data_IF_192626335247
#
_entry.id   IF_192626335247
#
_cell.length_a   1.000
_cell.length_b   1.000
_cell.length_c   1.000
_cell.angle_alpha   90.00
_cell.angle_beta   90.00
_cell.angle_gamma   90.00
#
_symmetry.space_group_name_H-M   'P 1'
#
loop_
_entity.id
_entity.type
_entity.pdbx_description
1 polymer ?
#
# COMPACT_ATOMS: atom_id res chain seq x y z
N UNK A 1 -10.81 18.15 8.81
CA UNK A 1 -12.32 18.60 9.66
C UNK A 1 -13.01 17.48 8.73
N UNK A 2 -12.77 17.68 7.08
CA UNK A 2 -13.71 16.68 6.63
C UNK A 2 -14.18 15.08 7.02
N UNK A 3 -13.06 14.72 7.14
CA UNK A 3 -13.35 13.25 8.10
C UNK A 3 -14.15 13.49 9.07
N UNK A 4 -14.18 14.00 9.93
CA UNK A 4 -14.81 14.25 11.19
C UNK A 4 -16.13 15.14 11.11
N UNK A 5 -16.80 15.71 9.95
CA UNK A 5 -17.61 15.88 8.93
C UNK A 5 -18.29 14.72 8.70
N UNK A 6 -17.71 14.11 7.88
CA UNK A 6 -18.26 13.08 7.44
C UNK A 6 -18.87 11.54 8.18
N UNK A 7 -18.25 11.43 8.80
CA UNK A 7 -17.95 10.81 10.06
C UNK A 7 -19.54 10.73 11.16
N UNK A 8 -19.64 12.41 11.29
CA UNK A 8 -20.85 12.64 12.44
C UNK A 8 -21.84 12.65 11.26
N UNK A 9 -21.77 12.95 10.20
CA UNK A 9 -23.01 12.87 9.17
C UNK A 9 -23.48 11.37 8.91
N UNK A 10 -22.91 10.74 8.78
CA UNK A 10 -22.90 8.99 8.34
C UNK A 10 -23.36 8.67 9.52
N UNK A 11 -22.72 8.87 10.97
CA UNK A 11 -23.10 8.01 12.04
C UNK A 11 -24.15 8.53 12.83
N UNK A 12 -24.96 10.02 12.44
CA UNK A 12 -26.38 10.79 13.03
C UNK A 12 -27.35 10.46 12.08
N UNK A 13 -27.29 10.28 10.87
CA UNK A 13 -27.94 9.56 9.80
C UNK A 13 -27.96 8.03 10.30
N UNK A 14 -27.67 7.39 10.37
CA UNK A 14 -27.51 5.76 11.24
C UNK A 14 -28.39 5.89 12.47
N UNK A 15 -27.69 6.68 13.19
CA UNK A 15 -27.93 6.33 14.74
C UNK A 15 -29.76 6.92 14.69
N UNK A 16 -30.42 7.91 14.09
CA UNK A 16 -31.36 8.38 14.21
C UNK A 16 -32.20 7.29 13.33
N UNK A 17 -31.83 6.23 12.22
CA UNK A 17 -32.21 5.41 11.44
C UNK A 17 -32.77 4.62 12.96
N UNK A 18 -31.45 4.38 13.69
CA UNK A 18 -31.24 3.25 14.58
C UNK A 18 -32.43 3.55 15.94
N UNK A 19 -32.82 4.66 16.07
CA UNK A 19 -33.30 5.23 17.38
C UNK A 19 -34.77 4.82 16.68
N UNK A 20 -35.15 5.89 15.39
CA UNK A 20 -36.69 5.65 15.14
C UNK A 20 -37.32 4.58 15.15
N UNK A 21 -36.56 3.94 14.41
CA UNK A 21 -37.31 2.26 13.88
C UNK A 21 -35.44 1.25 14.37
N UNK A 22 -36.16 0.77 15.83
CA UNK A 22 -35.17 -0.05 16.76
C UNK A 22 -35.54 -1.69 15.54
N UNK A 23 -34.27 -1.93 14.93
CA UNK A 23 -34.53 -3.31 14.55
C UNK A 23 -33.01 -4.18 14.72
N UNK A 24 -32.47 -4.78 15.58
CA UNK A 24 -31.54 -5.31 15.97
C UNK A 24 -30.84 -6.41 14.50
N UNK A 25 -31.90 -7.25 14.56
CA UNK A 25 -30.96 -8.14 13.69
C UNK A 25 -30.86 -7.57 11.77
N UNK A 26 -32.08 -6.58 11.93
CA UNK A 26 -31.36 -5.49 10.31
C UNK A 26 -29.80 -4.98 10.82
N UNK A 27 -29.30 -4.49 11.63
CA UNK A 27 -27.79 -4.15 11.99
C UNK A 27 -27.06 -5.05 11.94
N UNK A 28 -27.05 -6.21 12.59
CA UNK A 28 -26.21 -7.86 12.44
C UNK A 28 -26.56 -7.37 11.51
N UNK A 29 -27.58 -7.63 10.32
CA UNK A 29 -27.08 -8.32 9.12
C UNK A 29 -26.56 -7.20 8.58
N UNK A 30 -26.47 -6.05 8.52
CA UNK A 30 -25.87 -4.90 8.19
C UNK A 30 -24.36 -4.90 8.63
N UNK A 31 -23.61 -5.05 9.55
CA UNK A 31 -22.83 -5.53 10.15
C UNK A 31 -21.69 -6.95 9.71
N UNK A 32 -22.88 -8.03 9.36
CA UNK A 32 -21.71 -9.00 8.51
C UNK A 32 -22.30 -8.92 7.08
N UNK A 33 -22.69 -8.16 6.53
CA UNK A 33 -22.95 -7.56 4.86
C UNK A 33 -21.53 -6.91 4.90
N UNK A 34 -21.28 -5.98 5.79
CA UNK A 34 -19.94 -5.12 5.61
C UNK A 34 -19.04 -5.83 6.10
N UNK A 35 -18.22 -6.59 6.90
CA UNK A 35 -17.14 -7.29 7.05
C UNK A 35 -16.89 -8.31 5.78
N UNK A 36 -17.78 -8.89 5.34
CA UNK A 36 -17.75 -9.79 3.94
C UNK A 36 -17.32 -8.89 3.07
N UNK A 37 -18.31 -7.39 2.55
CA UNK A 37 -18.09 -7.15 1.76
C UNK A 37 -16.45 -5.87 1.86
N UNK A 38 -16.19 -5.48 2.88
CA UNK A 38 -14.69 -5.37 3.00
C UNK A 38 -14.03 -6.43 2.43
N UNK A 39 -13.83 -8.11 2.90
CA UNK A 39 -13.01 -9.16 2.12
C UNK A 39 -13.13 -8.98 1.14
N UNK A 40 -14.60 -8.99 0.24
CA UNK A 40 -14.11 -8.73 -1.64
C UNK A 40 -13.90 -7.79 -1.60
N UNK A 41 -13.97 -6.67 -1.06
CA UNK A 41 -13.24 -5.66 -2.23
C UNK A 41 -11.79 -5.68 -1.60
N UNK A 42 -10.75 -5.82 -0.62
CA UNK A 42 -9.78 -6.01 -0.56
C UNK A 42 -8.96 -7.21 -1.09
N UNK A 43 -9.56 -8.27 -1.08
CA UNK A 43 -9.41 -9.13 -1.78
C UNK A 43 -8.94 -9.42 -3.52
N UNK A 44 -10.43 -8.14 -3.69
CA UNK A 44 -10.53 -8.67 -5.39
C UNK A 44 -10.29 -7.10 -6.02
N UNK A 45 -9.99 -6.16 -5.14
CA UNK A 45 -9.83 -4.86 -5.94
C UNK A 45 -8.71 -4.74 -6.75
N UNK A 46 -7.51 -5.00 -7.17
CA UNK A 46 -6.15 -5.37 -7.73
C UNK A 46 -6.75 -5.89 -8.90
N UNK A 47 -6.98 -7.00 -9.29
CA UNK A 47 -7.42 -7.85 -9.92
C UNK A 47 -8.22 -7.18 -11.08
N UNK A 48 -9.33 -6.69 -10.62
CA UNK A 48 -10.31 -5.58 -10.72
C UNK A 48 -10.06 -4.42 -11.06
N UNK A 49 -9.04 -3.52 -10.94
CA UNK A 49 -8.53 -2.15 -10.96
C UNK A 49 -7.68 -2.61 -12.37
N UNK A 50 -6.76 -3.75 -12.53
CA UNK A 50 -6.29 -4.07 -14.17
C UNK A 50 -7.27 -4.07 -14.92
N UNK A 51 -8.33 -4.36 -14.59
CA UNK A 51 -9.80 -4.14 -15.87
C UNK A 51 -9.83 -3.11 -16.19
N UNK A 52 -10.41 -2.09 -14.87
CA UNK A 52 -10.74 -0.97 -14.86
C UNK A 52 -9.63 -0.24 -15.36
N UNK A 53 -8.59 -0.09 -15.40
CA UNK A 53 -7.43 1.05 -16.11
C UNK A 53 -7.13 0.67 -17.25
N UNK A 54 -7.86 -0.49 -17.93
CA UNK A 54 -7.99 -0.71 -19.54
C UNK A 54 -9.07 0.18 -19.92
N UNK A 55 -10.27 0.69 -19.68
CA UNK A 55 -11.36 1.32 -19.76
C UNK A 55 -10.83 2.95 -20.29
N UNK A 56 -9.62 3.26 -19.96
CA UNK A 56 -9.23 4.69 -20.62
C UNK A 56 -9.70 6.12 -19.33
N UNK A 57 -10.92 5.69 -19.30
CA UNK A 57 -11.52 6.72 -18.23
C UNK A 57 -11.00 7.44 -17.19
N UNK A 58 -10.01 7.21 -16.40
CA UNK A 58 -8.96 7.65 -15.24
C UNK A 58 -8.46 6.29 -14.95
N UNK A 59 -7.28 6.08 -14.95
CA UNK A 59 -6.28 4.93 -14.81
C UNK A 59 -6.16 5.28 -13.65
N UNK A 60 -5.98 6.64 -12.90
CA UNK A 60 -4.60 6.44 -11.77
C UNK A 60 -6.26 6.26 -10.41
N UNK A 61 -7.26 6.44 -10.56
CA UNK A 61 -8.51 6.48 -9.75
C UNK A 61 -8.89 4.69 -10.13
N UNK A 62 -8.44 3.82 -11.00
CA UNK A 62 -8.86 2.43 -11.24
C UNK A 62 -9.22 1.34 -9.79
N UNK A 63 -7.86 1.63 -8.91
CA UNK A 63 -7.71 0.68 -7.93
C UNK A 63 -8.89 1.12 -6.91
N UNK A 64 -9.01 2.32 -6.60
CA UNK A 64 -10.17 3.50 -5.63
C UNK A 64 -11.32 2.84 -5.98
N UNK A 65 -12.09 3.10 -7.24
CA UNK A 65 -13.19 3.00 -7.69
C UNK A 65 -13.42 1.39 -7.76
N UNK A 66 -12.53 0.42 -8.26
CA UNK A 66 -12.30 -0.68 -8.28
C UNK A 66 -12.76 -1.48 -6.78
N UNK A 67 -12.22 -0.86 -5.76
CA UNK A 67 -12.15 -0.75 -4.09
C UNK A 67 -13.87 -0.85 -3.58
N UNK A 68 -14.39 0.26 -4.29
CA UNK A 68 -15.32 0.99 -3.37
C UNK A 68 -16.80 -0.22 -4.29
N UNK A 69 -16.73 -0.25 -5.47
CA UNK A 69 -17.71 -0.96 -6.43
C UNK A 69 -17.80 -2.09 -5.70
N UNK A 70 -16.75 -2.76 -5.43
CA UNK A 70 -16.74 -4.29 -5.60
C UNK A 70 -16.99 -4.18 -3.84
N UNK A 71 -16.62 -3.00 -2.47
CA UNK A 71 -17.48 -2.93 -1.52
C UNK A 71 -18.46 -2.96 -1.57
N UNK A 72 -19.90 -1.68 -2.01
CA UNK A 72 -20.56 -1.10 -2.65
C UNK A 72 -22.02 -2.74 -2.87
N UNK A 73 -21.61 -3.48 -4.07
CA UNK A 73 -22.25 -4.43 -4.95
C UNK A 73 -22.63 -5.78 -4.24
N UNK A 74 -21.27 -5.95 -3.08
CA UNK A 74 -21.34 -7.19 -2.86
C UNK A 74 -22.15 -7.03 -0.89
N UNK A 75 -22.00 -6.08 -0.95
CA UNK A 75 -22.45 -5.29 0.31
C UNK A 75 -24.20 -5.45 0.24
N UNK A 76 -24.18 -4.61 -0.75
CA UNK A 76 -25.97 -4.50 -1.39
C UNK A 76 -26.63 -5.79 -1.69
N UNK A 77 -25.36 -7.23 -2.71
CA UNK A 77 -25.99 -8.32 -2.44
C UNK A 77 -26.76 -8.77 -1.25
N UNK A 78 -25.28 -8.79 -0.15
CA UNK A 78 -25.38 -9.65 1.01
C UNK A 78 -26.68 -9.40 2.06
N UNK A 79 -26.63 -7.92 1.33
CA UNK A 79 -27.89 -7.22 2.41
C UNK A 79 -29.28 -7.52 2.44
N UNK A 80 -29.39 -7.71 0.93
CA UNK A 80 -30.40 -7.97 0.34
C UNK A 80 -30.97 -9.85 0.88
N UNK A 81 -29.61 -10.58 0.51
CA UNK A 81 -30.11 -11.95 0.99
C UNK A 81 -30.24 -12.50 2.54
N UNK A 82 -29.23 -11.52 3.06
CA UNK A 82 -29.86 -11.21 4.90
C UNK A 82 -31.35 -10.88 5.06
N UNK A 83 -31.63 -10.07 4.90
CA UNK A 83 -33.13 -9.75 4.74
C UNK A 83 -34.36 -10.66 4.51
N UNK A 84 -33.84 -11.31 3.04
CA UNK A 84 -34.59 -11.95 2.50
C UNK A 84 -34.89 -13.35 3.21
N UNK A 85 -33.51 -14.07 4.04
CA UNK A 85 -33.13 -14.94 4.85
C UNK A 85 -33.61 -15.11 6.31
N UNK A 86 -33.60 -13.41 6.80
CA UNK A 86 -34.35 -13.48 7.83
C UNK A 86 -35.82 -13.48 8.18
N UNK A 87 -36.63 -14.42 8.70
CA UNK A 87 -38.59 -14.62 8.32
C UNK A 87 -38.47 -13.46 9.77
N UNK A 88 -40.38 -12.93 9.62
CA UNK A 88 -40.22 -12.18 10.28
C UNK A 88 -40.16 -11.92 11.98
N UNK A 89 -40.13 -11.20 12.50
CA UNK A 89 -39.53 -10.47 13.81
C UNK A 89 -39.52 -11.67 14.84
N UNK A 90 -38.15 -11.65 15.41
CA UNK A 90 -38.18 -12.37 16.70
C UNK A 90 -38.17 -10.75 17.96
N UNK A 91 -39.68 -10.83 18.19
CA UNK A 91 -39.96 -9.75 19.09
C UNK A 91 -38.83 -9.95 20.33
N UNK A 92 -37.88 -9.10 20.77
CA UNK A 92 -36.84 -8.86 21.46
C UNK A 92 -37.67 -7.63 22.22
N UNK A 93 -37.47 -7.86 23.32
CA UNK A 93 -37.96 -6.50 24.58
C UNK A 93 -37.47 -5.13 23.49
N UNK A 94 -38.32 -4.58 23.97
CA UNK A 94 -37.73 -2.83 23.39
C UNK A 94 -36.54 -2.11 23.73
N UNK A 95 -36.23 -2.35 25.06
CA UNK A 95 -35.09 -1.72 25.45
C UNK A 95 -33.60 -2.59 25.15
N UNK A 96 -33.91 -4.08 24.86
CA UNK A 96 -32.90 -4.81 24.58
C UNK A 96 -32.26 -4.56 22.98
N UNK A 97 -34.04 -4.50 21.93
CA UNK A 97 -33.47 -4.52 20.92
C UNK A 97 -33.45 -2.76 20.32
N UNK A 98 -33.78 -1.68 21.43
CA UNK A 98 -33.04 -0.70 20.63
C UNK A 98 -31.59 -0.09 21.29
N UNK A 99 -30.81 -1.12 22.31
CA UNK A 99 -29.79 -0.58 23.00
C UNK A 99 -28.74 -1.38 22.40
N UNK A 100 -29.35 -2.81 21.73
CA UNK A 100 -28.43 -3.23 20.65
C UNK A 100 -28.12 -2.63 19.37
N UNK A 101 -29.30 -1.91 19.05
CA UNK A 101 -29.55 -1.72 17.49
C UNK A 101 -28.48 -0.37 17.79
N UNK A 102 -28.40 0.77 18.61
CA UNK A 102 -27.88 1.73 18.66
C UNK A 102 -26.44 1.18 18.72
N UNK A 103 -25.82 0.31 19.48
CA UNK A 103 -24.36 -0.21 19.78
C UNK A 103 -24.30 -0.86 18.80
N UNK A 104 -24.75 -1.67 17.53
CA UNK A 104 -24.34 -2.65 15.91
C UNK A 104 -24.19 -1.18 15.44
N UNK A 105 -25.67 -0.36 15.11
CA UNK A 105 -25.17 0.93 13.64
C UNK A 105 -24.24 1.38 14.14
N UNK A 106 -23.64 2.06 15.72
CA UNK A 106 -22.59 2.66 15.96
C UNK A 106 -21.40 1.95 15.74
N UNK A 107 -21.33 0.53 15.06
CA UNK A 107 -19.98 0.06 15.01
C UNK A 107 -19.94 -0.09 13.51
N UNK A 108 -20.96 -0.22 12.57
CA UNK A 108 -21.25 -0.23 11.56
C UNK A 108 -21.29 1.35 10.62
N UNK A 109 -21.38 2.20 11.14
CA UNK A 109 -21.09 3.46 10.92
C UNK A 109 -19.17 3.59 11.10
N UNK A 110 -18.99 3.37 12.14
CA UNK A 110 -17.18 3.75 12.15
C UNK A 110 -16.47 3.07 11.22
N UNK A 111 -17.03 1.51 10.60
CA UNK A 111 -16.45 1.16 9.73
C UNK A 111 -16.73 1.37 8.16
N UNK A 112 -18.08 1.51 7.62
CA UNK A 112 -18.32 2.21 6.34
C UNK A 112 -17.77 3.67 5.91
N UNK A 113 -17.61 4.08 7.19
CA UNK A 113 -16.66 5.51 7.36
C UNK A 113 -15.24 5.45 6.82
N UNK A 114 -14.77 4.70 7.51
CA UNK A 114 -13.60 4.01 8.10
C UNK A 114 -13.41 3.78 6.01
N UNK A 115 -14.31 2.67 5.64
CA UNK A 115 -13.65 2.37 4.38
C UNK A 115 -14.27 3.36 3.17
N UNK A 116 -14.68 4.60 3.68
CA UNK A 116 -14.81 5.17 2.89
C UNK A 116 -13.29 6.27 2.65
N UNK A 117 -12.63 6.31 3.48
CA UNK A 117 -11.69 7.29 3.95
C UNK A 117 -10.63 6.30 3.09
N UNK A 118 -10.17 4.79 3.51
CA UNK A 118 -9.72 4.29 2.92
C UNK A 118 -9.63 4.56 0.91
N UNK A 119 -10.57 4.59 0.51
CA UNK A 119 -11.48 4.61 -0.56
C UNK A 119 -10.78 5.52 -1.22
N UNK A 120 -10.80 7.07 -0.11
CA UNK A 120 -10.54 8.16 -0.69
C UNK A 120 -8.59 8.26 -0.54
N UNK A 121 -8.19 7.58 0.25
CA UNK A 121 -6.97 7.03 0.29
C UNK A 121 -6.03 6.65 -0.67
N UNK A 122 -7.00 5.88 -1.83
CA UNK A 122 -6.43 5.28 -3.18
C UNK A 122 -7.13 6.12 -3.94
N UNK A 123 -8.06 7.38 -3.94
CA UNK A 123 -8.51 8.22 -5.26
C UNK A 123 -6.95 9.05 -5.43
N UNK A 124 -6.56 9.60 -6.57
CA UNK A 124 -5.14 10.21 -7.17
C UNK A 124 -5.87 11.79 -6.63
N UNK A 125 -5.82 12.03 -5.40
CA UNK A 125 -6.48 13.39 -5.12
C UNK A 125 -4.93 13.77 -4.35
N UNK A 126 -4.97 15.30 -3.80
CA UNK A 126 -3.82 16.02 -3.19
C UNK A 126 -3.40 15.88 -1.78
N UNK A 127 -1.95 15.04 -1.55
CA UNK A 127 -1.88 14.71 -0.59
C UNK A 127 -2.41 14.90 0.91
N UNK A 128 -3.24 16.26 0.66
CA UNK A 128 -4.02 16.80 2.07
C UNK A 128 -5.41 16.50 1.97
N UNK A 129 -5.61 15.61 1.30
CA UNK A 129 -7.28 15.04 1.30
C UNK A 129 -7.06 13.68 1.91
N UNK A 130 -7.94 12.97 2.41
CA UNK A 130 -9.36 13.33 2.35
C UNK A 130 -8.86 14.04 4.21
N UNK A 131 -7.40 14.05 4.23
CA UNK A 131 -7.16 14.78 5.58
C UNK A 131 -5.35 14.76 5.66
N UNK A 132 -4.79 15.62 6.30
CA UNK A 132 -3.16 15.85 6.23
C UNK A 132 -2.63 15.13 6.81
N UNK A 133 -2.55 13.87 6.61
CA UNK A 133 -1.55 12.97 7.28
C UNK A 133 -0.09 13.39 7.57
N UNK A 134 0.99 13.86 7.27
CA UNK A 134 2.29 14.14 7.25
C UNK A 134 2.09 15.60 7.20
N UNK A 135 1.03 16.47 8.10
CA UNK A 135 0.83 17.96 7.67
C UNK A 135 2.42 18.73 8.36
N UNK A 136 2.37 18.23 9.63
CA UNK A 136 3.39 18.73 10.55
C UNK A 136 4.43 18.60 10.89
N UNK A 137 5.10 17.33 9.90
CA UNK A 137 6.56 16.38 10.18
C UNK A 137 7.20 16.61 8.93
N UNK A 138 8.57 16.88 9.07
CA UNK A 138 9.37 15.96 7.68
C UNK A 138 8.93 14.94 7.81
N UNK A 139 8.96 13.73 6.73
CA UNK A 139 8.92 12.98 6.51
C UNK A 139 10.56 12.36 6.84
N UNK A 140 10.65 12.28 8.30
CA UNK A 140 12.03 11.65 8.71
C UNK A 140 11.46 10.26 9.09
N UNK A 141 12.34 9.42 8.11
CA UNK A 141 12.43 7.97 8.68
C UNK A 141 13.22 8.00 10.16
N UNK A 142 11.93 7.65 11.02
CA UNK A 142 12.51 7.41 12.26
C UNK A 142 13.88 6.59 12.54
N UNK A 143 14.28 6.06 14.15
CA UNK A 143 15.82 5.62 14.06
C UNK A 143 15.46 4.60 13.70
N UNK A 144 13.77 3.88 13.25
CA UNK A 144 13.83 2.41 12.24
C UNK A 144 13.99 2.53 10.80
N UNK A 145 13.93 3.69 10.22
CA UNK A 145 13.30 3.99 8.94
C UNK A 145 12.24 3.97 8.25
N UNK A 146 10.95 3.89 9.69
CA UNK A 146 9.89 3.88 9.46
C UNK A 146 9.23 5.43 9.29
N UNK A 147 8.14 5.93 9.14
CA UNK A 147 7.51 6.60 8.86
C UNK A 147 6.29 7.14 9.73
N UNK A 148 6.51 7.85 10.86
CA UNK A 148 5.48 7.96 11.52
C UNK A 148 4.24 8.96 11.28
N UNK A 149 2.86 8.94 10.74
CA UNK A 149 1.91 9.37 10.29
C UNK A 149 1.95 10.59 11.96
N UNK A 150 1.13 11.71 11.09
CA UNK A 150 0.39 12.38 12.78
C UNK A 150 -0.67 11.64 13.11
N UNK A 151 -0.53 11.54 14.36
CA UNK A 151 -2.00 11.17 15.55
C UNK A 151 -3.02 12.03 14.79
N UNK A 152 -4.28 11.61 13.90
CA UNK A 152 -5.40 12.05 14.08
C UNK A 152 -6.45 11.42 15.14
N UNK A 153 -7.11 12.63 15.28
CA UNK A 153 -7.97 11.94 16.69
C UNK A 153 -8.90 11.00 16.53
N UNK A 154 -9.23 10.69 15.59
CA UNK A 154 -10.24 9.27 14.61
C UNK A 154 -8.95 8.84 13.46
N UNK A 155 -8.30 7.58 13.62
CA UNK A 155 -7.73 6.46 12.59
C UNK A 155 -8.53 5.53 11.86
N UNK A 156 -9.71 6.37 11.98
CA UNK A 156 -10.77 5.11 11.23
C UNK A 156 -10.41 3.98 9.84
N UNK A 157 -9.55 4.78 8.96
CA UNK A 157 -9.11 4.28 7.90
C UNK A 157 -8.04 2.74 8.40
N UNK A 158 -7.01 3.64 9.23
CA UNK A 158 -6.07 2.54 9.90
C UNK A 158 -6.96 1.08 10.85
N UNK A 159 -7.73 1.51 11.12
CA UNK A 159 -9.04 0.75 12.16
C UNK A 159 -9.60 -0.74 10.85
N UNK A 160 -10.01 0.28 10.11
CA UNK A 160 -10.24 -1.01 9.18
C UNK A 160 -9.17 -1.68 7.77
N UNK A 161 -8.27 -1.08 7.96
CA UNK A 161 -6.89 -2.04 7.30
C UNK A 161 -6.56 -3.04 8.28
N UNK A 162 -6.22 -2.01 9.74
CA UNK A 162 -5.89 -3.27 10.87
C UNK A 162 -6.66 -4.33 10.92
N UNK A 163 -8.03 -4.21 10.83
CA UNK A 163 -8.90 -5.10 10.71
C UNK A 163 -8.74 -6.16 9.83
N UNK A 164 -8.98 -5.62 8.52
CA UNK A 164 -8.78 -6.47 7.44
C UNK A 164 -7.05 -7.32 7.49
N UNK A 165 -5.68 -6.87 7.95
CA UNK A 165 -4.62 -7.73 8.13
C UNK A 165 -4.87 -8.68 9.19
N UNK A 166 -5.59 -8.32 10.10
CA UNK A 166 -5.69 -9.30 11.50
C UNK A 166 -6.91 -10.33 10.56
N UNK A 167 -7.76 -10.18 9.62
CA UNK A 167 -8.31 -11.52 9.02
C UNK A 167 -7.48 -12.05 7.91
N UNK A 168 -6.43 -11.16 7.05
CA UNK A 168 -5.58 -11.94 6.09
C UNK A 168 -5.02 -12.93 7.14
N UNK A 169 -4.33 -12.41 7.98
CA UNK A 169 -3.42 -13.28 8.63
C UNK A 169 -3.77 -14.35 9.51
N UNK A 170 -5.40 -14.73 9.42
CA UNK A 170 -6.04 -15.95 10.25
C UNK A 170 -6.36 -16.80 8.75
N UNK A 171 -7.66 -17.08 8.99
CA UNK A 171 -8.56 -17.72 8.17
C UNK A 171 -8.66 -17.36 6.69
N UNK A 172 -8.48 -16.18 6.15
CA UNK A 172 -8.42 -15.76 5.11
C UNK A 172 -6.83 -15.54 4.47
N UNK A 173 -5.75 -16.35 4.71
CA UNK A 173 -4.78 -16.42 4.19
C UNK A 173 -4.67 -16.82 2.95
N UNK A 174 -4.42 -16.13 1.61
CA UNK A 174 -4.03 -16.31 0.53
C UNK A 174 -2.47 -17.21 0.40
N UNK A 175 -2.39 -17.09 -0.76
CA UNK A 175 -0.93 -17.11 -1.00
C UNK A 175 0.10 -16.35 -0.58
N UNK A 176 -0.54 -14.63 -0.72
CA UNK A 176 -0.05 -13.63 -0.22
C UNK A 176 -0.79 -13.20 0.93
N UNK A 177 0.00 -12.32 2.27
CA UNK A 177 -0.84 -11.84 3.29
C UNK A 177 -0.67 -10.68 2.68
N UNK A 178 -2.11 -9.77 3.02
CA UNK A 178 -2.13 -8.40 2.65
C UNK A 178 -1.40 -7.96 3.75
N UNK A 179 -1.41 -7.93 4.47
CA UNK A 179 -0.02 -7.22 5.67
C UNK A 179 1.05 -7.39 5.68
N UNK A 180 2.30 -8.36 4.63
CA UNK A 180 2.89 -8.39 3.83
C UNK A 180 3.10 -7.01 2.92
N UNK A 181 2.51 -7.81 1.70
CA UNK A 181 2.45 -7.09 0.94
C UNK A 181 2.14 -5.26 0.65
N UNK A 182 0.90 -5.36 1.44
CA UNK A 182 0.69 -3.55 1.60
C UNK A 182 1.06 -3.48 3.35
N UNK A 183 1.87 -3.93 3.88
CA UNK A 183 2.25 -3.19 4.74
C UNK A 183 2.33 -1.55 5.03
N UNK A 184 1.42 -1.17 6.01
CA UNK A 184 0.91 0.50 5.82
C UNK A 184 0.15 0.88 4.97
N UNK A 185 -0.36 -0.11 4.02
CA UNK A 185 -1.83 0.48 2.91
C UNK A 185 -1.93 1.83 2.89
N UNK A 186 -2.23 2.27 3.99
CA UNK A 186 -2.94 3.86 4.18
C UNK A 186 -1.59 4.67 3.35
N UNK A 187 -0.80 4.86 4.74
CA UNK A 187 0.56 5.41 5.02
C UNK A 187 1.06 5.66 3.21
N UNK A 188 1.38 4.18 2.96
CA UNK A 188 1.39 3.95 1.22
C UNK A 188 0.81 4.89 0.47
N UNK A 189 -0.93 4.56 0.41
CA UNK A 189 -1.25 5.28 -0.72
C UNK A 189 -1.35 6.95 -0.29
N UNK A 190 -1.06 7.38 0.49
CA UNK A 190 -0.51 9.19 1.03
C UNK A 190 0.36 9.07 0.81
N UNK A 191 1.66 8.36 0.67
CA UNK A 191 3.46 8.60 -0.18
C UNK A 191 3.71 8.49 -1.35
N UNK A 192 2.36 7.56 -1.93
CA UNK A 192 2.27 7.69 -3.70
C UNK A 192 1.96 9.12 -4.09
N UNK A 193 0.95 9.51 -3.24
CA UNK A 193 0.52 10.62 -4.10
C UNK A 193 1.37 12.10 -3.86
N UNK A 194 2.23 11.98 -2.44
CA UNK A 194 2.81 12.82 -2.14
C UNK A 194 3.35 13.64 -2.97
N UNK A 195 3.60 13.59 -4.32
CA UNK A 195 3.80 14.40 -5.52
C UNK A 195 2.65 14.93 -6.75
N UNK A 196 2.13 14.18 -6.46
CA UNK A 196 0.61 14.33 -7.20
C UNK A 196 0.31 15.97 -7.75
N UNK A 197 0.56 16.26 -7.09
CA UNK A 197 0.33 18.57 -7.75
C UNK A 197 1.29 18.89 -8.19
N UNK A 198 2.75 17.78 -8.24
CA UNK A 198 3.80 18.46 -9.21
C UNK A 198 3.66 17.81 -10.42
N UNK A 199 2.74 16.65 -10.59
CA UNK A 199 2.83 16.24 -11.75
C UNK A 199 3.21 15.05 -11.85
N UNK A 200 3.59 14.00 -11.05
CA UNK A 200 4.35 12.89 -10.65
C UNK A 200 3.03 12.03 -10.36
N UNK A 201 2.75 10.97 -11.39
CA UNK A 201 1.38 10.31 -11.59
C UNK A 201 1.99 9.31 -10.07
N UNK A 202 0.89 8.74 -9.14
CA UNK A 202 0.78 7.70 -8.43
C UNK A 202 0.55 6.45 -8.73
N UNK A 203 -0.09 6.23 -10.07
CA UNK A 203 0.20 4.84 -10.35
C UNK A 203 1.23 4.08 -11.18
N UNK A 204 1.61 2.99 -11.32
CA UNK A 204 2.53 2.29 -12.62
C UNK A 204 1.85 1.06 -13.14
N UNK A 205 2.60 0.90 -14.04
CA UNK A 205 1.84 0.03 -15.13
C UNK A 205 2.73 -1.55 -14.33
N UNK A 206 2.53 -2.34 -14.24
CA UNK A 206 2.86 -3.84 -13.66
C UNK A 206 3.80 -4.23 -13.82
N UNK A 207 4.42 -3.96 -14.91
CA UNK A 207 6.17 -4.07 -15.52
C UNK A 207 7.04 -3.32 -15.28
N UNK A 208 6.42 -1.87 -14.40
CA UNK A 208 7.18 -0.47 -14.23
C UNK A 208 8.42 -0.48 -13.61
N UNK A 209 8.58 -1.70 -12.89
CA UNK A 209 9.59 -2.30 -12.15
C UNK A 209 10.28 -3.76 -12.38
N UNK A 210 11.38 -3.94 -12.44
CA UNK A 210 12.30 -5.21 -12.40
C UNK A 210 13.59 -5.47 -11.57
N UNK A 211 13.41 -6.28 -10.95
CA UNK A 211 14.45 -6.94 -10.53
C UNK A 211 15.41 -7.76 -11.42
N UNK A 212 16.43 -7.45 -12.31
CA UNK A 212 17.47 -8.22 -13.06
C UNK A 212 17.55 -9.62 -12.53
N UNK A 213 17.49 -10.29 -13.16
CA UNK A 213 18.16 -12.12 -12.61
C UNK A 213 19.46 -12.27 -12.86
N UNK A 214 20.45 -11.06 -12.08
CA UNK A 214 21.59 -11.48 -12.25
C UNK A 214 22.56 -11.84 -10.40
N UNK A 215 23.34 -12.26 -10.65
CA UNK A 215 24.13 -12.58 -9.41
C UNK A 215 24.46 -10.94 -8.50
N UNK A 216 23.94 -10.48 -7.53
CA UNK A 216 24.33 -9.08 -6.84
C UNK A 216 23.17 -8.42 -7.23
N UNK A 217 22.17 -8.78 -7.55
CA UNK A 217 20.94 -7.72 -8.02
C UNK A 217 20.39 -7.39 -6.86
N UNK A 218 20.47 -8.02 -5.33
CA UNK A 218 20.50 -7.16 -4.20
C UNK A 218 21.59 -7.48 -3.28
N UNK A 219 22.59 -6.87 -2.41
CA UNK A 219 23.60 -7.30 -1.77
C UNK A 219 24.03 -6.41 -0.67
N UNK A 220 24.66 -6.77 0.68
CA UNK A 220 24.99 -6.00 1.70
C UNK A 220 25.82 -4.69 0.47
N UNK A 221 25.84 -3.80 1.30
CA UNK A 221 26.71 -2.78 0.86
C UNK A 221 27.65 -2.68 1.52
N UNK A 222 28.56 -2.02 0.27
CA UNK A 222 30.41 -2.48 0.83
C UNK A 222 30.48 -1.16 1.94
N UNK A 223 31.32 -2.03 2.79
CA UNK A 223 31.90 -1.30 3.91
C UNK A 223 32.79 0.23 3.73
N UNK A 224 32.81 -0.08 2.38
CA UNK A 224 33.87 1.51 2.19
C UNK A 224 32.78 2.48 1.23
N UNK A 225 31.52 2.34 0.90
CA UNK A 225 30.38 3.32 0.22
C UNK A 225 30.71 4.28 0.89
N UNK A 226 30.97 5.71 -0.08
CA UNK A 226 31.11 7.28 0.68
C UNK A 226 30.30 7.64 -0.09
N UNK A 227 29.66 8.91 0.36
CA UNK A 227 28.11 9.48 0.37
C UNK A 227 29.21 10.98 -1.10
N UNK A 228 28.70 10.81 -2.31
CA UNK A 228 28.59 11.70 -2.72
C UNK A 228 29.24 13.18 -2.64
N UNK A 229 28.49 13.61 -1.71
CA UNK A 229 28.35 15.03 -1.46
C UNK A 229 29.62 15.43 0.15
N UNK A 230 29.52 14.45 0.73
CA UNK A 230 30.92 14.51 1.91
C UNK A 230 32.25 13.90 2.45
N UNK A 231 31.86 12.89 0.78
CA UNK A 231 33.15 11.84 0.66
C UNK A 231 33.21 10.82 1.80
N UNK A 232 32.61 11.47 3.02
CA UNK A 232 32.14 9.83 3.96
C UNK A 232 32.03 9.08 3.67
N UNK A 233 32.42 7.81 4.76
CA UNK A 233 32.53 6.88 4.36
C UNK A 233 30.22 6.56 4.68
N UNK A 234 29.30 5.88 4.26
CA UNK A 234 28.04 6.19 4.80
C UNK A 234 28.36 4.92 6.14
N UNK A 235 27.66 5.47 7.40
CA UNK A 235 27.54 5.24 8.60
C UNK A 235 26.33 3.80 8.65
N UNK A 236 26.82 2.88 9.10
CA UNK A 236 25.89 1.99 9.86
C UNK A 236 25.16 2.46 10.55
N UNK A 237 23.90 1.66 11.08
CA UNK A 237 22.98 2.02 11.90
C UNK A 237 22.84 0.57 12.77
N UNK A 238 22.82 1.46 13.98
CA UNK A 238 22.71 -0.05 15.06
C UNK A 238 21.36 -0.67 14.53
N UNK A 239 21.58 -2.50 14.52
CA UNK A 239 20.51 -2.97 14.01
C UNK A 239 19.84 -3.55 12.84
N UNK A 240 20.82 -2.43 12.01
CA UNK A 240 20.48 -2.29 10.58
C UNK A 240 21.67 -2.70 9.81
N UNK A 241 21.12 -3.17 8.29
CA UNK A 241 21.88 -3.43 7.46
C UNK A 241 21.56 -2.40 5.69
N UNK A 242 22.49 -1.93 5.28
CA UNK A 242 22.25 -1.15 4.34
C UNK A 242 22.43 -2.47 3.20
N UNK A 243 21.21 -2.50 2.69
CA UNK A 243 21.27 -3.50 1.32
C UNK A 243 20.99 -2.46 0.34
N UNK A 244 22.07 -2.96 -0.76
CA UNK A 244 21.86 -2.29 -2.98
C UNK A 244 20.65 -3.19 -3.38
N UNK A 245 19.86 -2.84 -3.89
CA UNK A 245 19.14 -3.48 -4.66
C UNK A 245 18.93 -2.68 -5.95
N UNK A 246 19.60 -3.35 -6.97
CA UNK A 246 19.62 -3.05 -8.31
C UNK A 246 17.81 -3.06 -8.98
N UNK A 247 17.79 -2.10 -9.40
CA UNK A 247 15.86 -1.64 -10.43
C UNK A 247 16.25 -1.62 -11.49
N UNK A 248 15.35 -2.03 -12.43
CA UNK A 248 15.39 -1.71 -13.75
C UNK A 248 13.74 -0.90 -13.55
N UNK A 249 13.72 0.22 -13.68
CA UNK A 249 12.33 0.85 -14.24
C UNK A 249 12.03 1.66 -15.28
N UNK A 250 10.88 0.97 -15.91
CA UNK A 250 10.49 1.08 -17.34
C UNK A 250 10.07 2.48 -17.84
N UNK A 251 10.89 3.14 -18.67
CA UNK A 251 10.62 4.41 -18.75
C UNK A 251 8.48 4.55 -20.41
N UNK A 252 8.44 3.56 -20.00
CA UNK A 252 7.19 3.47 -21.47
C UNK A 252 6.01 3.90 -20.76
N UNK A 253 5.00 3.92 -21.10
CA UNK A 253 3.38 4.48 -20.79
C UNK A 253 2.88 3.35 -19.97
N UNK A 254 2.38 3.90 -18.56
CA UNK A 254 1.57 2.88 -18.03
C UNK A 254 1.06 2.27 -18.18
N UNK A 255 0.44 1.98 -19.75
CA UNK A 255 -0.84 1.29 -20.51
C UNK A 255 0.15 0.08 -20.93
N UNK A 256 1.24 0.68 -21.01
CA UNK A 256 2.32 -0.62 -21.52
C UNK A 256 3.44 -1.30 -20.74
N UNK A 257 3.09 -0.63 -19.46
CA UNK A 257 3.41 -1.52 -18.47
C UNK A 257 5.15 -0.27 -17.47
N UNK A 258 4.88 0.78 -17.68
CA UNK A 258 5.49 1.77 -18.01
C UNK A 258 5.60 2.73 -16.72
N UNK A 259 6.25 3.96 -16.18
CA UNK A 259 6.09 5.26 -15.61
C UNK A 259 4.74 6.08 -16.08
N UNK A 260 5.43 6.24 -17.33
CA UNK A 260 5.23 7.43 -17.77
C UNK A 260 3.27 7.78 -18.04
N UNK A 261 2.55 8.55 -17.29
CA UNK A 261 1.07 8.74 -17.83
C UNK A 261 0.97 9.87 -18.76
N UNK A 262 0.06 10.47 -19.13
CA UNK A 262 -0.43 11.38 -20.22
C UNK A 262 0.22 12.33 -19.99
N UNK A 263 1.25 12.87 -20.47
CA UNK A 263 1.89 14.57 -20.74
C UNK A 263 2.68 14.41 -19.18
N UNK A 264 3.20 12.95 -18.60
CA UNK A 264 3.95 12.56 -17.43
C UNK A 264 5.19 12.94 -17.74
N UNK A 265 6.05 13.15 -16.70
CA UNK A 265 7.92 12.82 -17.12
C UNK A 265 8.46 11.79 -16.44
N UNK A 266 9.83 11.60 -17.08
CA UNK A 266 10.61 10.30 -16.25
C UNK A 266 11.03 10.53 -14.81
N UNK A 267 10.07 11.45 -14.15
CA UNK A 267 9.78 11.67 -12.49
C UNK A 267 9.11 10.77 -11.84
N UNK A 268 10.16 10.33 -10.56
CA UNK A 268 9.39 9.32 -9.46
C UNK A 268 9.78 10.11 -8.12
N UNK A 269 8.98 10.04 -7.36
CA UNK A 269 9.25 9.87 -5.30
C UNK A 269 9.91 9.22 -5.36
N UNK A 270 11.56 8.94 -4.38
CA UNK A 270 11.44 8.40 -3.13
C UNK A 270 10.43 7.09 -2.55
N UNK A 271 9.29 8.36 -1.66
CA UNK A 271 8.36 8.13 -1.21
C UNK A 271 7.40 6.71 -1.94
N UNK A 272 7.34 6.88 -3.51
CA UNK A 272 6.78 5.85 -3.81
C UNK A 272 7.64 4.49 -4.53
N UNK A 273 8.59 4.50 -4.11
CA UNK A 273 9.60 3.07 -4.24
C UNK A 273 9.75 2.81 -2.37
N UNK A 274 9.22 1.32 -2.50
CA UNK A 274 10.01 0.26 -1.31
C UNK A 274 10.08 -1.09 -1.01
N UNK A 275 10.94 -1.26 -0.48
CA UNK A 275 11.56 -2.48 -0.28
C UNK A 275 10.47 -3.62 0.41
N UNK A 276 9.81 -4.37 0.14
CA UNK A 276 9.13 -5.17 1.42
C UNK A 276 10.42 -6.18 1.86
N UNK A 277 10.03 -6.84 3.21
CA UNK A 277 10.94 -7.69 3.69
C UNK A 277 10.38 -8.07 4.80
N UNK A 278 10.83 -9.72 4.63
CA UNK A 278 10.41 -10.91 4.99
C UNK A 278 11.33 -11.30 6.46
N UNK A 279 11.08 -12.27 7.15
CA UNK A 279 12.17 -13.01 8.14
C UNK A 279 12.84 -14.11 7.28
N UNK A 280 11.33 -14.43 6.71
CA UNK A 280 11.72 -15.93 6.05
C UNK A 280 11.99 -15.85 4.74
N UNK A 281 13.05 -16.15 3.42
CA UNK A 281 12.70 -16.24 2.15
C UNK A 281 11.42 -16.75 1.58
N UNK A 282 12.03 -18.08 2.22
CA UNK A 282 11.08 -18.97 1.19
C UNK A 282 9.69 -18.82 1.59
N UNK A 283 8.99 -18.22 2.86
CA UNK A 283 7.54 -17.63 2.64
C UNK A 283 7.81 -16.81 2.21
N UNK A 284 8.00 -15.76 1.24
CA UNK A 284 8.16 -14.39 1.14
C UNK A 284 7.23 -13.42 1.04
N UNK A 285 5.99 -13.95 1.25
CA UNK A 285 4.83 -13.36 1.08
C UNK A 285 4.03 -13.92 2.53
N UNK A 286 4.30 -14.32 3.26
CA UNK A 286 3.62 -15.17 4.79
C UNK A 286 4.13 -14.86 5.82
N UNK A 287 3.49 -14.40 6.95
CA UNK A 287 4.08 -14.38 7.75
C UNK A 287 3.98 -12.96 8.86
N UNK A 288 5.31 -12.35 9.15
CA UNK A 288 5.81 -11.09 9.56
C UNK A 288 6.44 -10.24 8.81
N UNK A 289 5.86 -9.65 7.96
CA UNK A 289 6.49 -8.62 6.98
C UNK A 289 6.84 -7.10 7.45
N UNK A 290 8.12 -6.33 6.63
CA UNK A 290 8.21 -4.93 6.80
C UNK A 290 7.86 -4.07 5.44
N UNK A 291 7.65 -2.78 5.41
CA UNK A 291 7.97 -2.11 4.18
C UNK A 291 9.39 -0.99 4.56
N UNK A 292 10.35 -1.03 4.08
CA UNK A 292 10.95 0.11 4.30
C UNK A 292 11.45 0.77 2.70
N UNK A 293 11.43 2.41 2.92
CA UNK A 293 11.88 3.45 2.04
C UNK A 293 13.60 3.56 2.28
N UNK A 294 13.95 3.95 0.60
CA UNK A 294 14.66 4.08 0.01
C UNK A 294 15.99 5.26 0.81
N UNK A 295 16.74 5.30 1.33
CA UNK A 295 17.68 6.38 1.77
C UNK A 295 18.62 6.82 0.77
N UNK A 296 18.49 5.99 -0.83
CA UNK A 296 19.65 6.82 -1.49
C UNK A 296 20.17 6.01 -2.86
N UNK A 297 20.75 6.35 -3.43
CA UNK A 297 21.71 5.15 -4.86
C UNK A 297 22.47 5.64 -4.84
N UNK A 298 23.26 4.77 -5.54
CA UNK A 298 24.99 4.56 -6.02
C UNK A 298 25.14 5.28 -7.29
N UNK A 299 25.25 6.39 -7.59
CA UNK A 299 25.89 6.77 -8.81
C UNK A 299 27.17 5.91 -9.87
N UNK A 300 26.85 6.70 -10.67
CA UNK A 300 28.11 6.33 -11.74
C UNK A 300 29.57 6.12 -11.38
N UNK A 301 29.93 7.12 -10.70
CA UNK A 301 30.92 7.66 -10.00
C UNK A 301 31.17 6.20 -8.60
N UNK A 302 30.36 5.25 -8.72
CA UNK A 302 30.31 4.46 -7.34
C UNK A 302 29.95 5.31 -6.05
N UNK A 303 29.47 6.20 -5.93
CA UNK A 303 29.16 7.04 -4.55
C UNK A 303 27.77 6.87 -4.21
N UNK A 304 27.85 6.92 -3.26
CA UNK A 304 25.74 6.96 -2.43
C UNK A 304 25.56 7.98 -2.57
N UNK A 305 24.54 8.97 -3.27
CA UNK A 305 23.60 9.90 -3.27
C UNK A 305 22.38 9.65 -2.55
N UNK A 306 21.93 10.34 -1.40
CA UNK A 306 20.98 10.57 -0.48
C UNK A 306 19.77 11.09 -1.08
N UNK A 307 18.47 10.31 -1.25
CA UNK A 307 17.28 10.64 -1.61
C UNK A 307 16.80 11.41 -0.53
N UNK A 308 16.27 12.61 -0.52
CA UNK A 308 14.73 13.27 0.23
C UNK A 308 13.59 12.47 -0.08
N UNK A 309 12.72 11.91 0.70
CA UNK A 309 11.77 11.34 0.41
C UNK A 309 10.27 11.71 -0.19
N UNK A 310 10.60 13.62 -0.49
CA UNK A 310 9.88 14.57 -0.90
C UNK A 310 10.01 15.19 -1.83
N UNK A 311 11.63 14.92 -2.43
CA UNK A 311 12.00 15.38 -3.66
C UNK A 311 11.31 14.31 -4.57
N UNK A 312 11.13 14.93 -5.90
CA UNK A 312 11.59 14.51 -7.60
C UNK A 312 12.83 13.57 -7.79
N UNK A 313 12.61 12.69 -8.18
CA UNK A 313 14.02 12.11 -9.17
C UNK A 313 13.57 11.67 -10.37
N UNK A 314 14.34 12.42 -11.08
CA UNK A 314 14.39 12.07 -12.58
C UNK A 314 15.10 11.15 -13.13
N UNK A 315 14.90 10.42 -13.92
CA UNK A 315 15.38 8.66 -13.95
C UNK A 315 16.33 9.20 -15.45
N UNK A 316 16.37 10.02 -16.61
CA UNK A 316 16.43 10.51 -17.45
C UNK A 316 18.26 10.77 -17.53
N UNK A 317 19.28 10.92 -16.55
CA UNK A 317 20.50 10.93 -16.41
C UNK A 317 20.99 9.46 -16.59
N UNK A 318 20.24 8.74 -16.00
CA UNK A 318 21.09 7.16 -15.44
C UNK A 318 20.61 6.56 -17.20
N UNK A 319 22.15 5.53 -17.18
CA UNK A 319 22.20 5.06 -18.62
C UNK A 319 21.16 4.18 -18.86
N UNK A 320 20.19 4.64 -19.98
CA UNK A 320 19.23 3.27 -20.58
C UNK A 320 19.59 2.25 -21.05
N UNK A 321 19.14 0.88 -20.53
CA UNK A 321 19.55 -0.24 -21.13
C UNK A 321 19.07 -0.70 -22.77
N UNK A 322 19.00 -1.31 -23.56
CA UNK A 322 18.90 -1.75 -24.51
C UNK A 322 17.61 -1.76 -24.63
N UNK A 323 16.71 -1.81 -23.16
CA UNK A 323 15.17 -1.58 -23.37
C UNK A 323 14.29 -0.41 -23.32
N UNK A 324 15.62 0.71 -22.77
CA UNK A 324 15.11 2.57 -22.38
C UNK A 324 14.66 2.16 -20.88
N UNK A 325 15.35 0.75 -20.24
CA UNK A 325 14.82 1.29 -18.73
C UNK A 325 16.02 2.05 -17.96
N UNK A 326 15.61 2.74 -16.80
CA UNK A 326 16.45 3.11 -16.27
C UNK A 326 17.04 2.14 -14.61
N UNK A 327 18.24 2.19 -15.05
CA UNK A 327 19.06 1.06 -14.17
C UNK A 327 19.74 1.79 -12.58
N UNK A 328 19.28 1.62 -11.15
CA UNK A 328 19.62 1.99 -10.13
C UNK A 328 20.28 0.73 -9.24
N UNK A 329 21.00 1.22 -8.46
CA UNK A 329 21.27 0.54 -7.22
C UNK A 329 20.87 1.14 -6.41
N UNK A 330 19.94 0.59 -6.02
CA UNK A 330 19.05 1.66 -4.91
C UNK A 330 19.23 1.17 -3.30
N UNK A 331 19.33 1.94 -2.38
CA UNK A 331 20.30 1.82 -0.74
C UNK A 331 18.66 1.97 0.18
N UNK A 332 19.09 0.47 0.76
CA UNK A 332 17.74 0.53 1.85
C UNK A 332 18.13 0.21 3.36
N UNK A 333 18.15 0.49 4.34
CA UNK A 333 18.49 0.17 5.64
C UNK A 333 17.45 -1.08 5.98
N UNK A 334 17.96 -2.22 6.21
CA UNK A 334 16.95 -3.29 6.28
C UNK A 334 17.12 -3.93 8.12
N UNK A 335 15.91 -3.61 8.78
CA UNK A 335 16.22 -4.19 10.38
C UNK A 335 17.27 -5.95 10.09
N UNK A 336 18.09 -5.82 11.56
CA UNK A 336 18.28 -7.55 11.58
C UNK A 336 17.43 -8.44 11.86
N UNK A 337 17.46 -9.68 10.67
CA UNK A 337 16.17 -10.98 11.22
C UNK A 337 15.43 -10.68 10.08
N UNK A 338 15.48 -9.28 9.24
CA UNK A 338 14.61 -9.18 7.46
C UNK A 338 15.77 -9.21 6.42
N UNK A 339 14.55 -9.88 5.45
CA UNK A 339 15.27 -9.98 4.15
C UNK A 339 15.14 -9.50 3.71
N UNK A 340 15.36 -8.68 2.31
CA UNK A 340 14.61 -8.17 1.08
C UNK A 340 14.27 -8.87 0.32
N UNK A 341 12.76 -9.21 -0.01
CA UNK A 341 11.94 -10.23 -0.70
C UNK A 341 11.60 -9.65 -2.23
N UNK A 342 10.81 -8.17 -2.05
CA UNK A 342 10.45 -7.67 -3.54
C UNK A 342 10.47 -6.06 -3.10
N UNK A 343 11.06 -5.29 -4.48
CA UNK A 343 11.02 -4.21 -4.28
C UNK A 343 9.46 -3.87 -5.02
N UNK A 344 8.96 -3.18 -4.81
CA UNK A 344 7.80 -2.21 -5.39
C UNK A 344 7.76 -0.97 -5.15
N UNK A 345 6.92 -0.30 -6.28
CA UNK A 345 6.95 0.85 -7.33
C UNK A 345 5.80 1.60 -7.87
N UNK A 346 5.29 2.33 -7.06
CA UNK A 346 3.82 2.70 -6.79
C UNK A 346 3.04 1.73 -6.17
N UNK A 347 1.55 2.09 -6.13
CA UNK A 347 0.32 1.24 -5.85
C UNK A 347 0.29 -0.45 -6.76
N UNK A 348 1.01 -0.38 -7.60
CA UNK A 348 0.65 -1.74 -8.91
C UNK A 348 1.68 -2.49 -8.84
N UNK A 349 3.13 -1.54 -8.89
CA UNK A 349 3.78 -2.65 -9.84
C UNK A 349 5.51 -3.20 -8.50
N UNK A 350 5.33 -4.52 -8.33
CA UNK A 350 6.31 -5.36 -7.88
C UNK A 350 6.96 -6.56 -8.37
N UNK A 351 8.44 -6.06 -8.25
CA UNK A 351 9.57 -7.26 -8.43
C UNK A 351 9.71 -8.22 -7.61
N UNK A 352 9.91 -9.12 -7.51
CA UNK A 352 10.74 -10.30 -6.62
C UNK A 352 12.41 -10.00 -6.42
N UNK A 353 12.91 -9.54 -5.66
CA UNK A 353 14.35 -9.54 -5.20
C UNK A 353 14.94 -10.65 -5.19
N UNK A 354 16.12 -11.14 -5.77
CA UNK A 354 16.60 -12.72 -5.75
C UNK A 354 17.12 -13.07 -4.31
N UNK A 355 17.11 -13.73 -3.69
CA UNK A 355 17.50 -14.06 -2.07
C UNK A 355 19.61 -13.67 -2.25
N UNK A 356 19.35 -12.79 -1.26
CA UNK A 356 20.68 -12.46 -0.30
C UNK A 356 21.68 -13.87 -0.10
N UNK A 357 20.95 -13.81 0.60
CA UNK A 357 21.87 -15.06 0.82
C UNK A 357 22.02 -17.06 0.26
N UNK A 358 21.55 -16.57 -1.08
CA UNK A 358 21.36 -18.10 -1.78
C UNK A 358 22.68 -18.55 -2.23
N UNK A 359 23.58 -19.62 -2.04
CA UNK A 359 24.75 -19.98 -2.54
C UNK A 359 24.40 -19.74 -4.05
N UNK A 360 25.52 -18.87 -4.62
CA UNK A 360 25.21 -19.20 -6.61
C UNK A 360 25.02 -20.88 -6.67
N UNK A 361 23.96 -20.64 -7.38
CA UNK A 361 23.64 -22.11 -7.92
C UNK A 361 24.71 -21.90 -8.81
N UNK A 362 25.42 -23.80 -8.52
CA UNK A 362 26.84 -23.89 -9.61
C UNK A 362 25.81 -24.12 -11.07
N UNK A 363 26.38 -22.95 -11.84
CA UNK A 363 26.05 -23.97 -13.36
C UNK A 363 26.40 -24.98 -13.68
N UNK A 364 25.84 -26.29 -13.42
CA UNK A 364 25.97 -27.63 -14.23
C UNK A 364 25.96 -27.54 -15.57
N UNK A 365 26.97 -27.01 -16.08
CA UNK A 365 27.57 -27.00 -17.71
C UNK A 365 27.29 -28.63 -18.00
N UNK A 366 25.53 -28.65 -18.28
CA UNK A 366 25.13 -29.84 -19.11
C UNK A 366 26.06 -29.39 -20.72
N UNK A 367 27.49 -30.61 -20.26
CA UNK A 367 28.10 -30.47 -21.68
C UNK A 367 27.29 -31.63 -22.36
N UNK A 368 26.84 -30.73 -23.31
CA UNK A 368 25.93 -31.11 -24.42
C UNK A 368 27.41 -31.51 -25.99
#
# INVERSE_FOLDING_TARGET
MIVIGLFAVITLAILAEAIVKPNFYKYVIMLFSMVSGLVFAYSFFEPLSKIVSKINWFPAAAEGLSFVLLFGISFAILKLLGDFTIRPELKLPDIVNRSFSVLFSLIFSFFVTGMIVVFLSMMPMEAKYPYPRYANKPIVTNSNYQIAPDKTFLNLDSAVTGFYNMLSAGSLSGDKDFGIVHDNFIDTNFLDRALYEEGVSPIAGEKAIDVPDVPQAAREAPKLLKYAETNQVVKKINNKKLYLVKVEISQDKVKNGGIIEKGGGYEIGPAQLRLICNKNYSDMFKGDGLSVFPVGFVTDNSKFQKFDLKSKFNLLPHKPNKNKNAVLDVGFYVPEGYVPVAVELRQDAIAKVPNVNAEPEEETEENG
#
